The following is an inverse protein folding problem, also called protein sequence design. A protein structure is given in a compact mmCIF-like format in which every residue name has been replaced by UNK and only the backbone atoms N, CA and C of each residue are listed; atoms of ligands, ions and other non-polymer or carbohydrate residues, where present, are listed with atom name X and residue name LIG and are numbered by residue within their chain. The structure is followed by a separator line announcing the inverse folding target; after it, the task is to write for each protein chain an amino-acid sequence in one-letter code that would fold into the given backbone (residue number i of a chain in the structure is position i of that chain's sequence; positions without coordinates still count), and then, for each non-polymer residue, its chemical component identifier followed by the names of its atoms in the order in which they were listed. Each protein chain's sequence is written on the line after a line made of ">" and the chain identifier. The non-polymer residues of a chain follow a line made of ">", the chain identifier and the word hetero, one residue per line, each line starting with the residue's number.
data_IF_665253323676
#
_entry.id   IF_665253323676
#
_cell.length_a   1.000
_cell.length_b   1.000
_cell.length_c   1.000
_cell.angle_alpha   90.00
_cell.angle_beta   90.00
_cell.angle_gamma   90.00
#
_symmetry.space_group_name_H-M   'P 1'
#
loop_
_entity.id
_entity.type
_entity.pdbx_description
1 polymer ?
#
# COMPACT_ATOMS: atom_id res chain seq x y z
N UNK A 1 -13.00 47.12 7.99
CA UNK A 1 -12.67 45.38 7.39
C UNK A 1 -11.66 45.73 6.44
N UNK A 2 -10.51 44.79 6.22
CA UNK A 2 -9.12 45.41 6.11
C UNK A 2 -9.19 45.15 4.87
N UNK A 3 -8.72 45.67 3.70
CA UNK A 3 -8.70 45.35 2.36
C UNK A 3 -8.43 43.92 1.82
N UNK A 4 -7.51 43.47 2.65
CA UNK A 4 -7.57 41.68 2.22
C UNK A 4 -7.63 40.85 3.32
N UNK A 5 -8.83 41.17 3.78
CA UNK A 5 -9.12 40.10 4.52
C UNK A 5 -10.49 38.73 3.55
N UNK A 6 -11.22 39.11 2.48
CA UNK A 6 -12.00 38.32 1.97
C UNK A 6 -10.57 37.01 1.37
N UNK A 7 -9.15 37.66 0.60
CA UNK A 7 -8.17 37.11 0.38
C UNK A 7 -7.60 36.17 1.34
N UNK A 8 -7.55 36.32 2.52
CA UNK A 8 -7.51 35.50 3.67
C UNK A 8 -8.37 34.18 4.05
N UNK A 9 -9.19 34.89 3.79
CA UNK A 9 -10.47 33.96 3.86
C UNK A 9 -10.54 32.48 2.96
N UNK A 10 -10.78 33.32 1.91
CA UNK A 10 -10.24 32.35 0.60
C UNK A 10 -8.93 31.45 0.78
N UNK A 11 -8.36 31.81 1.51
CA UNK A 11 -6.87 30.56 1.43
C UNK A 11 -7.34 30.22 2.36
N UNK A 12 -7.24 30.20 3.85
CA UNK A 12 -7.81 29.61 4.69
C UNK A 12 -9.17 28.70 4.27
N UNK A 13 -9.78 28.85 3.43
CA UNK A 13 -11.21 27.94 2.94
C UNK A 13 -10.34 26.91 1.93
N UNK A 14 -9.51 27.21 1.17
CA UNK A 14 -8.82 26.10 0.42
C UNK A 14 -7.80 24.90 1.27
N UNK A 15 -7.26 25.71 2.26
CA UNK A 15 -6.44 24.97 2.97
C UNK A 15 -6.99 24.14 3.91
N UNK A 16 -8.65 24.50 3.98
CA UNK A 16 -9.53 23.66 4.25
C UNK A 16 -10.01 22.15 3.78
N UNK A 17 -10.32 22.44 2.54
CA UNK A 17 -10.11 21.49 1.79
C UNK A 17 -9.00 20.48 1.37
N UNK A 18 -8.15 20.96 1.03
CA UNK A 18 -6.79 20.22 1.14
C UNK A 18 -6.70 18.92 2.53
N UNK A 19 -7.14 19.75 3.36
CA UNK A 19 -7.10 18.88 4.45
C UNK A 19 -7.58 17.68 4.68
N UNK A 20 -8.97 17.51 3.65
CA UNK A 20 -9.63 16.57 3.72
C UNK A 20 -9.43 15.76 2.36
N UNK A 21 -8.11 15.90 1.71
CA UNK A 21 -7.56 15.41 0.64
C UNK A 21 -6.55 14.24 1.04
N UNK A 22 -5.76 15.15 1.86
CA UNK A 22 -4.78 14.22 3.06
C UNK A 22 -5.52 13.54 3.91
N UNK A 23 -6.46 13.68 4.84
CA UNK A 23 -7.32 12.61 5.17
C UNK A 23 -7.79 11.68 4.55
N UNK A 24 -8.29 11.91 3.33
CA UNK A 24 -8.72 10.87 2.43
C UNK A 24 -7.48 10.31 1.88
N UNK A 25 -5.89 10.22 1.41
CA UNK A 25 -5.15 9.81 1.29
C UNK A 25 -4.17 8.62 2.73
N UNK A 26 -4.85 9.12 3.63
CA UNK A 26 -4.33 8.70 4.96
C UNK A 26 -4.98 7.42 5.28
N UNK A 27 -6.18 7.32 4.99
CA UNK A 27 -7.55 6.64 5.06
C UNK A 27 -7.00 5.60 3.81
N UNK A 28 -6.46 6.02 2.94
CA UNK A 28 -6.62 4.72 1.42
C UNK A 28 -5.18 4.05 1.82
N UNK A 29 -3.89 4.96 2.26
CA UNK A 29 -2.58 4.36 2.75
C UNK A 29 -3.10 3.18 4.00
N UNK A 30 -3.76 3.49 4.92
CA UNK A 30 -4.27 2.58 5.97
C UNK A 30 -5.09 0.94 5.77
N UNK A 31 -5.96 1.18 4.78
CA UNK A 31 -6.70 0.37 3.99
C UNK A 31 -5.42 -0.65 3.20
N UNK A 32 -4.59 -0.15 2.62
CA UNK A 32 -3.81 -0.66 1.52
C UNK A 32 -2.89 -1.22 2.87
N UNK A 33 -2.28 -0.91 3.76
CA UNK A 33 -1.29 -1.13 4.29
C UNK A 33 -1.58 -2.50 5.42
N UNK A 34 -3.10 -1.96 5.49
CA UNK A 34 -3.54 -3.38 6.36
C UNK A 34 -3.92 -4.80 5.22
N UNK A 35 -4.61 -4.39 3.75
CA UNK A 35 -4.07 -5.14 2.89
C UNK A 35 -3.07 -5.66 2.81
N UNK A 36 -2.21 -5.61 2.55
CA UNK A 36 -0.46 -5.95 2.29
C UNK A 36 -0.41 -6.60 3.47
N UNK A 37 -0.72 -6.61 5.04
CA UNK A 37 -0.29 -7.27 6.06
C UNK A 37 -1.06 -8.50 6.14
N UNK A 38 -2.15 -8.71 5.47
CA UNK A 38 -3.43 -9.78 5.38
C UNK A 38 -2.81 -10.42 4.69
N UNK A 39 -2.10 -10.17 3.33
CA UNK A 39 -1.34 -10.80 1.99
C UNK A 39 -0.09 -11.40 2.37
N UNK A 40 0.36 -10.66 3.34
CA UNK A 40 1.60 -11.40 3.89
C UNK A 40 1.41 -12.47 4.80
N UNK A 41 0.44 -12.60 6.08
CA UNK A 41 -0.04 -13.85 6.70
C UNK A 41 -0.28 -14.75 5.43
N UNK A 42 -1.36 -14.65 4.67
CA UNK A 42 -1.28 -15.83 4.08
C UNK A 42 -0.12 -16.39 2.98
N UNK A 43 0.73 -15.92 2.50
CA UNK A 43 1.95 -15.81 1.96
C UNK A 43 2.55 -17.10 2.76
N UNK A 44 2.87 -16.37 4.24
CA UNK A 44 3.66 -16.87 5.10
C UNK A 44 2.65 -18.74 5.08
N UNK A 45 2.05 -18.73 5.49
CA UNK A 45 1.00 -19.91 5.46
C UNK A 45 1.14 -20.97 4.36
N UNK A 46 0.87 -20.01 3.05
CA UNK A 46 1.63 -21.12 1.88
C UNK A 46 2.69 -21.39 1.45
N UNK A 47 3.63 -20.50 2.12
CA UNK A 47 5.22 -21.16 1.86
C UNK A 47 5.34 -22.12 2.65
N UNK A 48 4.84 -22.18 4.21
CA UNK A 48 4.57 -23.33 5.13
C UNK A 48 4.20 -24.84 4.51
N UNK A 49 3.31 -24.68 3.71
CA UNK A 49 2.79 -25.67 2.83
C UNK A 49 3.42 -26.19 1.61
N UNK A 50 4.43 -25.44 1.09
CA UNK A 50 5.38 -25.74 0.23
C UNK A 50 6.36 -26.31 0.74
N UNK A 51 6.96 -26.04 2.03
CA UNK A 51 7.68 -26.94 2.60
C UNK A 51 7.33 -28.36 3.07
N UNK A 52 6.00 -28.49 3.91
CA UNK A 52 5.40 -29.40 4.08
C UNK A 52 4.98 -30.73 2.78
N UNK A 53 4.63 -30.19 1.67
CA UNK A 53 4.62 -30.98 0.59
C UNK A 53 6.40 -31.47 -0.15
N UNK A 54 6.83 -30.77 0.20
CA UNK A 54 8.12 -31.22 0.16
C UNK A 54 8.72 -32.63 0.85
N UNK A 55 8.69 -32.36 2.10
CA UNK A 55 8.64 -33.36 3.38
C UNK A 55 7.85 -34.55 2.99
N UNK A 56 6.75 -34.64 2.54
CA UNK A 56 6.06 -35.72 2.19
C UNK A 56 6.96 -36.84 1.40
N UNK A 57 7.97 -35.97 0.51
CA UNK A 57 8.70 -36.32 -0.50
C UNK A 57 9.85 -37.39 0.86
N UNK A 58 10.10 -37.33 1.56
CA UNK A 58 11.09 -38.22 2.37
C UNK A 58 10.25 -39.38 2.92
N UNK A 59 8.82 -39.27 2.65
CA UNK A 59 8.12 -40.46 3.12
C UNK A 59 8.30 -42.15 2.52
N UNK A 60 8.27 -42.91 3.69
CA UNK A 60 8.64 -44.68 2.27
C UNK A 60 7.29 -44.82 1.20
N UNK A 61 7.82 -44.89 0.21
CA UNK A 61 6.87 -45.77 -1.15
C UNK A 61 7.21 -46.76 -1.22
N UNK A 62 7.87 -47.92 -0.03
CA UNK A 62 8.55 -49.16 -0.64
C UNK A 62 6.97 -49.77 -1.02
N UNK A 63 5.71 -49.45 0.11
CA UNK A 63 4.22 -50.78 -0.81
C UNK A 63 3.84 -50.03 -1.63
N UNK A 64 4.47 -49.15 -2.50
CA UNK A 64 3.87 -48.34 -3.67
C UNK A 64 3.93 -49.70 -4.96
N UNK A 65 3.08 -50.07 -6.27
CA UNK A 65 2.92 -50.60 -6.86
C UNK A 65 3.00 -50.18 -8.14
N UNK A 66 3.93 -50.74 -9.35
CA UNK A 66 3.48 -49.99 -10.65
C UNK A 66 4.53 -48.62 -11.32
N UNK A 67 3.29 -47.72 -11.36
CA UNK A 67 3.88 -46.46 -11.41
C UNK A 67 3.46 -45.68 -10.30
N UNK A 68 3.07 -46.06 -9.33
CA UNK A 68 2.18 -44.38 -8.71
C UNK A 68 3.53 -44.18 -7.61
N UNK A 69 4.95 -44.54 -7.56
CA UNK A 69 5.72 -43.52 -6.82
C UNK A 69 5.83 -42.54 -7.91
N UNK A 70 6.09 -43.10 -9.17
CA UNK A 70 6.58 -41.97 -10.50
C UNK A 70 4.91 -40.74 -10.52
N UNK A 71 3.96 -41.18 -10.39
CA UNK A 71 2.65 -40.27 -10.19
C UNK A 71 2.36 -39.58 -8.96
N UNK A 72 2.77 -40.03 -7.32
CA UNK A 72 3.08 -38.98 -6.41
C UNK A 72 4.05 -38.32 -6.87
N UNK A 73 5.52 -38.46 -6.88
CA UNK A 73 6.16 -37.62 -7.43
C UNK A 73 6.18 -36.47 -8.48
N UNK A 74 5.32 -36.60 -9.19
CA UNK A 74 4.61 -35.66 -10.75
C UNK A 74 3.62 -34.72 -9.60
N UNK A 75 2.51 -35.53 -8.79
CA UNK A 75 2.11 -34.63 -8.30
C UNK A 75 1.97 -33.97 -7.05
N UNK A 76 3.50 -33.80 -6.25
CA UNK A 76 3.96 -33.31 -5.78
C UNK A 76 4.39 -32.09 -6.02
N UNK A 77 5.66 -32.32 -7.60
CA UNK A 77 5.85 -31.22 -8.07
C UNK A 77 4.88 -30.47 -8.82
N UNK A 78 3.72 -30.71 -9.40
CA UNK A 78 2.91 -29.95 -9.39
C UNK A 78 2.07 -28.82 -8.35
N UNK A 79 2.01 -30.03 -7.47
CA UNK A 79 1.86 -28.43 -6.07
C UNK A 79 2.92 -27.91 -5.80
N UNK A 80 4.20 -28.19 -6.18
CA UNK A 80 5.25 -27.47 -5.38
C UNK A 80 5.13 -26.00 -6.54
N UNK A 81 4.87 -26.45 -7.84
CA UNK A 81 4.79 -25.29 -9.18
C UNK A 81 3.78 -24.64 -8.75
N UNK A 82 2.98 -25.39 -8.81
CA UNK A 82 1.62 -24.31 -8.11
C UNK A 82 1.53 -23.06 -7.13
N UNK A 83 2.16 -23.66 -6.05
CA UNK A 83 2.37 -23.12 -4.86
C UNK A 83 3.52 -21.47 -5.22
N UNK A 84 4.37 -21.88 -5.73
CA UNK A 84 5.45 -21.14 -6.05
C UNK A 84 4.85 -20.09 -7.07
N UNK A 85 4.38 -20.58 -8.30
CA UNK A 85 3.23 -19.42 -8.94
C UNK A 85 2.70 -18.49 -8.45
N UNK A 86 1.94 -19.20 -7.21
CA UNK A 86 0.90 -18.15 -6.72
C UNK A 86 1.59 -17.20 -5.80
N UNK A 87 2.70 -17.79 -5.03
CA UNK A 87 3.61 -16.84 -4.46
C UNK A 87 4.62 -15.33 -4.87
N UNK A 88 4.60 -16.14 -6.14
CA UNK A 88 5.47 -14.66 -7.22
C UNK A 88 4.31 -14.02 -7.52
N UNK A 89 3.28 -14.61 -8.19
CA UNK A 89 2.23 -13.37 -8.76
C UNK A 89 1.13 -12.66 -7.27
N UNK A 90 1.30 -13.29 -5.82
CA UNK A 90 1.11 -12.27 -4.82
C UNK A 90 1.97 -11.32 -4.29
N UNK A 91 3.72 -11.85 -4.87
CA UNK A 91 4.18 -10.99 -4.29
C UNK A 91 4.13 -9.64 -5.44
N UNK A 92 3.96 -9.87 -6.74
CA UNK A 92 3.93 -8.65 -7.54
C UNK A 92 2.83 -7.97 -7.14
N UNK A 93 1.57 -8.54 -6.41
CA UNK A 93 0.32 -8.07 -6.40
C UNK A 93 0.62 -7.07 -5.20
N UNK A 94 1.51 -7.35 -4.58
CA UNK A 94 2.16 -6.42 -3.26
C UNK A 94 3.27 -5.38 -3.19
N UNK A 95 3.72 -5.72 -4.40
CA UNK A 95 4.40 -4.66 -5.20
C UNK A 95 3.87 -3.88 -5.64
N UNK A 96 2.60 -3.59 -6.13
CA UNK A 96 1.88 -2.76 -6.59
C UNK A 96 1.15 -2.19 -5.33
N UNK A 97 0.69 -2.97 -4.50
CA UNK A 97 0.32 -2.00 -3.29
C UNK A 97 0.95 -1.18 -2.76
N UNK A 98 2.30 -1.65 -2.69
CA UNK A 98 3.49 -0.31 -2.01
C UNK A 98 3.53 0.56 -3.02
N UNK A 99 3.34 0.16 -4.11
CA UNK A 99 3.65 1.61 -5.13
C UNK A 99 2.45 2.44 -5.34
N UNK A 100 1.19 2.10 -4.69
CA UNK A 100 0.17 3.06 -4.64
C UNK A 100 0.09 3.83 -3.38
N UNK A 101 1.17 3.08 -2.30
CA UNK A 101 1.06 3.68 -1.44
C UNK A 101 2.35 5.14 -1.58
N UNK A 102 3.12 4.59 -2.04
CA UNK A 102 4.20 5.75 -2.25
C UNK A 102 3.43 7.10 -2.90
N UNK A 103 2.77 6.35 -4.13
CA UNK A 103 2.15 7.23 -4.55
C UNK A 103 1.11 8.05 -3.90
N UNK A 104 0.47 7.72 -2.94
CA UNK A 104 -0.34 8.64 -2.13
C UNK A 104 0.42 9.56 -0.78
N UNK A 105 1.40 9.13 -0.62
CA UNK A 105 2.45 9.81 0.24
C UNK A 105 3.12 10.94 -0.68
N UNK A 106 3.40 10.78 -1.70
CA UNK A 106 3.85 11.73 -2.93
C UNK A 106 2.56 13.09 -2.74
N UNK A 107 1.70 12.37 -2.93
CA UNK A 107 0.42 13.40 -3.49
C UNK A 107 0.15 14.09 -1.48
N UNK A 108 -0.03 13.54 -0.72
CA UNK A 108 0.08 14.40 0.81
C UNK A 108 1.30 15.37 0.50
N UNK A 109 2.61 14.93 0.58
CA UNK A 109 3.50 16.07 0.06
C UNK A 109 3.11 17.02 -0.23
N UNK A 110 2.64 16.93 -1.65
CA UNK A 110 2.49 17.97 -2.41
C UNK A 110 0.74 18.85 -2.08
N UNK A 111 0.32 18.22 -1.03
CA UNK A 111 -0.92 18.49 -0.72
C UNK A 111 -0.11 19.61 0.47
N UNK A 112 0.69 19.35 1.01
CA UNK A 112 1.61 20.38 2.68
C UNK A 112 2.17 21.19 1.83
N UNK A 113 2.46 21.19 0.74
CA UNK A 113 3.86 22.23 -0.14
C UNK A 113 2.62 23.68 -0.51
N UNK A 114 1.59 22.72 -1.01
CA UNK A 114 0.61 23.76 -1.23
C UNK A 114 -0.06 24.36 0.10
N UNK A 115 -0.39 23.80 0.75
CA UNK A 115 -0.64 24.40 2.67
C UNK A 115 0.14 25.30 2.36
N UNK A 116 1.67 25.14 2.60
CA UNK A 116 2.42 25.99 3.33
C UNK A 116 2.35 27.28 2.48
N UNK A 117 2.35 26.77 1.08
CA UNK A 117 2.77 28.33 -0.04
C UNK A 117 1.24 29.07 0.18
N UNK A 118 0.23 28.54 0.55
CA UNK A 118 -1.24 29.76 0.95
C UNK A 118 -0.93 30.16 2.68
N UNK A 119 0.16 29.53 3.42
CA UNK A 119 -0.20 30.26 4.55
C UNK A 119 1.08 31.21 4.50
N UNK A 120 1.75 31.43 3.64
CA UNK A 120 2.93 32.15 3.07
C UNK A 120 1.73 33.45 2.58
N UNK A 121 1.15 33.06 1.87
CA UNK A 121 -0.11 34.31 1.11
C UNK A 121 -0.60 34.90 2.54
N UNK A 122 -1.32 34.25 3.39
CA UNK A 122 -1.97 34.85 4.43
C UNK A 122 -1.02 35.94 5.12
N UNK A 123 0.02 35.09 5.30
CA UNK A 123 1.03 36.33 6.34
C UNK A 123 0.95 37.36 5.61
N UNK A 124 1.68 37.73 4.37
CA UNK A 124 1.80 38.66 3.16
C UNK A 124 0.82 39.37 3.35
N UNK A 125 -0.97 38.95 3.30
CA UNK A 125 -2.18 39.76 3.09
C UNK A 125 -2.29 40.16 4.32
N UNK A 126 -1.77 39.47 5.54
CA UNK A 126 -1.96 40.62 6.94
C UNK A 126 -1.01 41.47 7.08
N UNK A 127 0.44 41.52 5.74
CA UNK A 127 1.36 42.29 6.40
C UNK A 127 0.81 43.77 5.87
N UNK A 128 0.12 43.21 4.38
CA UNK A 128 -0.54 44.45 3.63
C UNK A 128 -1.69 45.16 4.34
N UNK A 129 -2.09 44.67 5.04
CA UNK A 129 -3.31 45.12 5.94
C UNK A 129 -2.93 46.35 7.09
N UNK A 130 -2.00 45.58 7.82
CA UNK A 130 -0.94 46.57 8.66
C UNK A 130 -0.76 47.71 7.98
N UNK A 131 0.07 47.74 6.99
CA UNK A 131 0.48 48.84 6.57
C UNK A 131 -0.39 49.97 5.91
N UNK A 132 -1.61 49.57 5.43
CA UNK A 132 -2.55 50.36 5.02
C UNK A 132 -3.42 51.02 6.14
N UNK A 133 -2.91 50.93 7.61
CA UNK A 133 -3.87 51.28 9.16
C UNK A 133 -2.46 52.48 9.33
#
# INVERSE_FOLDING_TARGET
>A
MGRYDSAIANCHAQIRWIRLDIRTYEDKIRRLESANDRIQSQMDVVSKNKTSASDLNKHSTTDFKGTRREDFDKTLAGISDAITTWLTDTEMNRKSIRFKISEYNGNIEDCQKKINSLNSQIEYYHRLNWEED
#
